data_IF_704865489228
#
_entry.id   IF_704865489228
#
_cell.length_a   1.000
_cell.length_b   1.000
_cell.length_c   1.000
_cell.angle_alpha   90.00
_cell.angle_beta   90.00
_cell.angle_gamma   90.00
#
_symmetry.space_group_name_H-M   'P 1'
#
loop_
_entity.id
_entity.type
_entity.pdbx_description
1 polymer ?
#
# COMPACT_ATOMS: atom_id res chain seq x y z
N UNK A 1 -18.22 9.27 5.69
CA UNK A 1 -17.17 8.69 4.00
C UNK A 1 -15.89 8.32 4.38
N UNK A 2 -15.54 7.46 3.46
CA UNK A 2 -14.20 6.37 3.77
C UNK A 2 -13.42 6.72 2.94
N UNK A 3 -12.44 7.47 3.38
CA UNK A 3 -10.89 7.67 3.00
C UNK A 3 -9.96 6.85 2.36
N UNK A 4 -9.94 6.97 0.66
CA UNK A 4 -8.89 6.34 0.15
C UNK A 4 -7.71 6.97 -0.09
N UNK A 5 -6.59 6.07 0.14
CA UNK A 5 -5.22 5.96 0.33
C UNK A 5 -4.49 5.82 -0.14
N UNK A 6 -3.75 5.92 -1.16
CA UNK A 6 -2.90 5.38 -2.67
C UNK A 6 -1.14 5.48 -1.51
N UNK A 7 -0.45 4.56 -1.55
CA UNK A 7 0.95 4.48 -0.72
C UNK A 7 2.08 3.74 -2.25
N UNK A 8 2.65 4.58 -2.67
CA UNK A 8 3.87 3.99 -3.25
C UNK A 8 4.81 3.96 -2.45
N UNK A 9 6.00 2.66 -3.34
CA UNK A 9 6.66 2.27 -2.41
C UNK A 9 6.86 1.74 -0.99
N UNK A 10 5.23 1.02 -1.45
CA UNK A 10 4.72 0.03 0.10
C UNK A 10 5.70 -0.95 0.54
N UNK A 11 6.70 -1.62 -0.25
CA UNK A 11 7.51 -2.69 0.28
C UNK A 11 8.90 -1.96 1.11
N UNK A 12 8.75 -0.86 1.23
CA UNK A 12 10.02 0.34 1.86
C UNK A 12 9.92 0.41 3.09
N UNK A 13 11.01 0.58 4.16
CA UNK A 13 11.01 0.91 5.25
C UNK A 13 9.82 1.37 5.72
N UNK A 14 9.74 2.65 5.49
CA UNK A 14 8.33 3.20 5.83
C UNK A 14 7.02 3.17 5.39
N UNK A 15 7.04 2.41 3.97
CA UNK A 15 5.49 1.89 3.36
C UNK A 15 5.01 0.87 3.86
N UNK A 16 5.94 0.01 4.60
CA UNK A 16 5.32 -1.43 4.93
C UNK A 16 4.45 -1.10 6.78
N UNK A 17 5.36 0.32 7.18
CA UNK A 17 4.77 0.60 8.67
C UNK A 17 3.70 1.49 8.27
N UNK A 18 3.02 2.64 7.49
CA UNK A 18 2.18 3.30 6.97
C UNK A 18 0.96 2.12 6.81
N UNK A 19 1.36 1.56 5.51
CA UNK A 19 -0.07 0.24 5.34
C UNK A 19 -0.08 -0.41 6.53
N UNK A 20 0.13 -1.37 7.59
CA UNK A 20 0.08 -1.54 8.80
C UNK A 20 -0.67 -0.94 9.95
N UNK A 21 -0.33 0.92 9.91
CA UNK A 21 -0.89 1.54 10.92
C UNK A 21 -1.93 1.54 10.51
N UNK A 22 -2.53 2.15 9.04
CA UNK A 22 -3.80 2.38 8.22
C UNK A 22 -4.85 1.75 8.43
N UNK A 23 -4.03 -0.11 8.48
CA UNK A 23 -5.12 -0.94 8.47
C UNK A 23 -5.91 -0.87 9.77
N UNK A 24 -5.49 -0.45 10.79
CA UNK A 24 -6.02 -0.49 11.91
C UNK A 24 -7.05 0.96 12.09
N UNK A 25 -6.90 2.11 11.06
CA UNK A 25 -8.05 2.99 11.34
C UNK A 25 -9.29 2.63 10.48
N UNK A 26 -10.63 3.40 11.26
CA UNK A 26 -11.77 2.84 10.90
C UNK A 26 -11.90 3.85 9.68
N UNK A 27 -12.50 3.36 8.48
CA UNK A 27 -13.28 4.71 7.25
C UNK A 27 -11.69 4.81 6.62
N UNK A 28 -10.61 3.63 6.65
CA UNK A 28 -9.68 4.26 5.85
C UNK A 28 -9.84 2.82 5.09
N UNK A 29 -9.70 3.08 3.51
CA UNK A 29 -9.15 2.00 2.13
C UNK A 29 -7.16 2.09 1.68
N UNK A 30 -6.91 1.42 1.89
CA UNK A 30 -5.41 1.27 1.53
C UNK A 30 -5.42 0.83 0.51
N UNK A 31 -4.57 1.57 -0.98
CA UNK A 31 -3.54 0.68 -2.00
C UNK A 31 -2.38 0.92 -2.36
N UNK A 32 -1.52 -0.20 -1.52
CA UNK A 32 -0.65 -0.15 -1.79
C UNK A 32 0.11 -0.48 -2.53
N UNK A 33 1.26 0.06 -3.27
CA UNK A 33 2.15 0.15 -4.25
C UNK A 33 3.61 -0.31 -4.64
N UNK A 34 4.36 -1.16 -5.09
CA UNK A 34 5.42 -0.99 -5.24
C UNK A 34 6.07 -2.01 -6.64
N UNK A 35 7.46 -1.62 -6.63
CA UNK A 35 7.89 -2.26 -8.10
C UNK A 35 7.95 -3.99 -7.49
N UNK A 36 7.32 -4.58 -8.61
CA UNK A 36 8.05 -6.35 -8.10
C UNK A 36 6.45 -6.94 -7.52
N UNK A 37 6.61 -7.83 -6.77
CA UNK A 37 6.31 -8.74 -5.86
C UNK A 37 5.67 -7.80 -4.40
N UNK A 38 4.25 -8.03 -3.95
CA UNK A 38 3.96 -8.01 -2.51
C UNK A 38 5.35 -8.23 -1.57
N UNK A 39 5.86 -8.04 -1.11
CA UNK A 39 6.70 -8.21 -0.16
C UNK A 39 6.20 -7.70 1.57
N UNK A 40 5.16 -7.34 1.76
CA UNK A 40 4.45 -7.00 3.32
C UNK A 40 4.00 -8.28 3.93
N UNK A 41 4.56 -9.05 5.28
CA UNK A 41 4.04 -9.76 5.61
C UNK A 41 2.85 -10.16 6.12
N UNK A 42 2.23 -8.94 5.91
CA UNK A 42 0.58 -9.33 5.96
C UNK A 42 0.24 -8.89 4.50
N UNK A 43 -1.33 -9.71 4.55
CA UNK A 43 -1.52 -9.51 2.92
C UNK A 43 -2.88 -9.30 2.37
N UNK A 44 -3.54 -9.15 3.71
CA UNK A 44 -5.45 -8.85 3.88
C UNK A 44 -5.41 -7.38 4.30
N UNK A 45 -6.38 -6.89 4.35
CA UNK A 45 -6.90 -5.84 4.77
C UNK A 45 -6.62 -4.12 3.60
N UNK A 46 -5.92 -4.73 2.67
CA UNK A 46 -5.50 -3.53 1.46
C UNK A 46 -5.45 -4.29 0.19
N UNK A 47 -5.60 -3.43 -1.01
CA UNK A 47 -4.91 -3.73 -1.98
C UNK A 47 -3.55 -3.53 -2.26
N UNK A 48 -3.06 -4.88 -3.06
CA UNK A 48 -1.46 -4.34 -2.87
C UNK A 48 -1.62 -4.54 -4.88
N UNK A 49 -0.85 -3.51 -6.00
CA UNK A 49 -0.71 -3.28 -6.99
C UNK A 49 0.66 -3.14 -7.44
N UNK A 50 1.41 -3.69 -8.53
CA UNK A 50 2.79 -4.03 -8.86
C UNK A 50 2.57 -2.30 -9.41
N UNK A 51 3.48 -1.37 -9.37
CA UNK A 51 3.39 -0.02 -10.09
C UNK A 51 4.92 0.09 -10.06
N UNK A 52 5.82 0.17 -11.24
CA UNK A 52 6.81 1.30 -11.56
C UNK A 52 6.52 2.40 -11.64
N UNK A 53 6.75 3.65 -10.67
CA UNK A 53 6.15 5.14 -10.91
C UNK A 53 6.56 6.02 -11.82
N UNK A 54 8.18 5.31 -12.43
CA UNK A 54 8.59 6.13 -13.66
C UNK A 54 8.48 5.24 -14.75
N UNK A 55 7.07 4.25 -15.03
CA UNK A 55 6.84 3.91 -16.34
C UNK A 55 5.65 4.52 -16.92
N UNK A 56 5.20 5.53 -17.64
CA UNK A 56 4.65 6.01 -17.68
C UNK A 56 2.97 5.74 -18.67
N UNK A 57 3.58 4.02 -19.26
CA UNK A 57 2.82 3.47 -20.19
C UNK A 57 1.30 2.92 -19.15
#
# INVERSE_FOLDING_TARGET
MKRKILITGSNGLLGQKLVYRLLKETGVSVIATSKGENRLKRKDGYVFENLDITDAA
#
